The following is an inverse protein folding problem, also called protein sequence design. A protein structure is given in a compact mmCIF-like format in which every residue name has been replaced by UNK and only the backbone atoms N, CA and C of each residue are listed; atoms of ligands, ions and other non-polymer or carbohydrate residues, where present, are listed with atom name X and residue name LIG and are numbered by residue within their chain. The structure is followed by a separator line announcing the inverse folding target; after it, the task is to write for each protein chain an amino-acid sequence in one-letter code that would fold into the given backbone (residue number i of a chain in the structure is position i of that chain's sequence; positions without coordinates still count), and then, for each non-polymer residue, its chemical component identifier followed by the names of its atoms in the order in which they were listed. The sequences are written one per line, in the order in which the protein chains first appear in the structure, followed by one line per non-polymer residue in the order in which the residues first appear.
data_IF_777410699667
#
_entry.id   IF_777410699667
#
_cell.length_a   1.000
_cell.length_b   1.000
_cell.length_c   1.000
_cell.angle_alpha   90.00
_cell.angle_beta   90.00
_cell.angle_gamma   90.00
#
_symmetry.space_group_name_H-M   'P 1'
#
loop_
_entity.id
_entity.type
_entity.pdbx_description
1 polymer ?
#
# COMPACT_ATOMS: atom_id res chain seq x y z
N UNK A 1 -14.27 2.35 32.67
CA UNK A 1 -14.51 2.05 31.64
C UNK A 1 -13.25 1.91 31.13
N UNK A 2 -12.33 0.71 30.28
CA UNK A 2 -10.94 0.92 30.19
C UNK A 2 -10.94 2.24 28.76
N UNK A 3 -10.04 2.65 28.78
CA UNK A 3 -9.66 3.39 27.07
C UNK A 3 -8.76 2.17 26.48
N UNK A 4 -9.55 2.05 25.43
CA UNK A 4 -8.85 1.64 24.39
C UNK A 4 -7.49 2.07 24.20
N UNK A 5 -6.31 1.06 24.16
CA UNK A 5 -5.44 1.84 23.88
C UNK A 5 -5.23 2.01 22.27
N UNK A 6 -4.69 3.50 22.00
CA UNK A 6 -4.61 3.67 20.77
C UNK A 6 -2.80 3.69 20.21
N UNK A 7 -2.98 2.98 19.26
CA UNK A 7 -1.38 3.09 19.00
C UNK A 7 -0.38 4.54 18.79
N UNK A 8 0.55 4.94 19.09
CA UNK A 8 1.15 6.12 19.15
C UNK A 8 0.86 6.77 18.14
N UNK A 9 1.17 6.21 16.63
CA UNK A 9 1.16 6.71 15.26
C UNK A 9 -0.31 6.52 15.10
N UNK A 10 -1.41 6.06 15.61
CA UNK A 10 -2.64 6.77 14.88
C UNK A 10 -2.98 5.31 14.61
N UNK A 11 -3.98 5.12 14.03
CA UNK A 11 -4.49 3.88 13.42
C UNK A 11 -3.69 3.18 12.28
N UNK A 12 -3.41 4.30 11.21
CA UNK A 12 -2.73 3.51 9.65
C UNK A 12 -1.40 4.08 9.85
N UNK A 13 0.06 2.78 9.43
CA UNK A 13 0.79 3.63 9.22
C UNK A 13 1.38 3.07 8.14
N UNK A 14 2.54 4.04 7.33
CA UNK A 14 3.15 3.11 6.38
C UNK A 14 4.25 3.01 6.66
N UNK A 15 5.24 1.70 6.61
CA UNK A 15 6.18 1.15 7.27
C UNK A 15 7.44 1.53 6.51
N UNK A 16 7.12 0.91 4.72
CA UNK A 16 7.79 0.88 3.69
C UNK A 16 7.42 -0.16 2.13
N UNK A 17 8.40 -0.11 1.45
CA UNK A 17 8.53 -0.76 0.59
C UNK A 17 9.60 -1.77 0.42
N UNK A 18 9.34 -2.64 -0.01
CA UNK A 18 10.60 -3.65 -0.10
C UNK A 18 10.77 -3.31 -1.40
N UNK A 19 11.76 -3.19 -1.87
CA UNK A 19 12.33 -2.94 -3.32
C UNK A 19 12.54 -4.04 -3.59
N UNK A 20 13.24 -5.45 -3.41
CA UNK A 20 13.31 -6.97 -3.53
C UNK A 20 12.18 -7.49 -4.27
N UNK A 21 10.97 -7.49 -3.25
CA UNK A 21 10.02 -8.07 -3.25
C UNK A 21 8.52 -7.20 -3.78
N UNK A 22 8.85 -6.09 -3.77
CA UNK A 22 7.77 -5.08 -4.41
C UNK A 22 6.72 -5.18 -3.74
N UNK A 23 6.57 -5.74 -1.94
CA UNK A 23 5.86 -5.85 -1.04
C UNK A 23 5.55 -4.16 -0.17
N UNK A 24 4.95 -3.57 0.09
CA UNK A 24 4.63 -2.54 0.24
C UNK A 24 3.70 -2.86 1.99
N UNK A 25 4.59 -2.73 3.17
CA UNK A 25 4.20 -2.61 4.37
C UNK A 25 3.74 -1.13 5.42
N UNK A 26 2.66 -1.65 5.76
CA UNK A 26 1.52 -0.79 6.46
C UNK A 26 0.78 -1.45 7.74
N UNK A 27 1.36 -0.88 8.56
CA UNK A 27 0.27 -1.08 10.09
C UNK A 27 -0.93 -0.57 10.03
N UNK A 28 -1.75 -1.57 10.40
CA UNK A 28 -3.14 -1.46 10.96
C UNK A 28 -3.43 -1.85 12.32
N UNK A 29 -4.21 -0.77 12.87
CA UNK A 29 -4.11 -0.58 14.34
C UNK A 29 -2.37 -1.65 14.81
N UNK A 30 -2.73 -2.68 15.59
CA UNK A 30 -1.39 -3.06 16.37
C UNK A 30 -1.02 -4.19 15.07
N UNK A 31 -1.09 -4.29 13.87
CA UNK A 31 -1.14 -5.74 12.84
C UNK A 31 -0.33 -4.95 11.71
N UNK A 32 0.87 -5.62 11.48
CA UNK A 32 1.25 -5.13 9.88
C UNK A 32 1.17 -6.36 9.30
N UNK A 33 0.66 -5.83 7.54
CA UNK A 33 0.42 -6.63 6.72
C UNK A 33 1.41 -6.00 5.38
N UNK A 34 1.54 -7.12 4.77
CA UNK A 34 2.67 -6.44 3.74
C UNK A 34 1.85 -7.13 2.15
N UNK A 35 1.86 -5.97 0.83
CA UNK A 35 0.61 -6.72 0.36
C UNK A 35 1.65 -6.12 -1.33
N UNK A 36 1.63 -6.34 -2.17
CA UNK A 36 2.09 -5.84 -3.48
C UNK A 36 0.81 -4.74 -3.91
N UNK A 37 1.21 -4.63 -4.73
CA UNK A 37 0.57 -3.32 -5.42
C UNK A 37 -0.72 -3.09 -5.80
N UNK A 38 -1.25 -4.11 -6.87
CA UNK A 38 -2.27 -5.24 -7.45
C UNK A 38 -3.28 -5.83 -6.10
N UNK A 39 -2.34 -6.03 -5.44
CA UNK A 39 -2.95 -6.94 -3.78
C UNK A 39 -3.44 -8.57 -4.04
N UNK A 40 -2.70 -9.18 -4.89
CA UNK A 40 -2.89 -10.64 -5.38
C UNK A 40 -2.18 -11.32 -4.60
N UNK A 41 -1.18 -10.80 -3.25
CA UNK A 41 -0.29 -11.55 -2.36
C UNK A 41 -0.52 -10.32 -0.94
N UNK A 42 -0.88 -11.68 0.40
CA UNK A 42 -0.90 -10.68 1.23
C UNK A 42 -0.07 -11.97 2.77
N UNK A 43 0.59 -10.91 3.25
CA UNK A 43 1.26 -11.44 4.24
C UNK A 43 0.35 -10.80 5.51
N UNK A 44 0.80 -11.55 6.69
CA UNK A 44 1.12 -11.03 8.01
C UNK A 44 2.34 -10.96 8.59
N UNK A 45 2.87 -9.50 8.75
CA UNK A 45 4.23 -9.23 9.29
C UNK A 45 4.38 -9.60 11.02
N UNK A 46 5.02 -10.19 11.66
CA UNK A 46 5.19 -10.36 12.75
C UNK A 46 6.63 -10.88 13.39
N UNK A 47 7.36 -9.61 14.02
CA UNK A 47 8.94 -9.82 14.39
C UNK A 47 9.36 -10.41 13.41
N UNK A 48 9.35 -9.80 12.30
CA UNK A 48 10.16 -10.05 10.78
C UNK A 48 9.81 -10.82 10.13
N UNK A 49 9.02 -11.69 10.55
CA UNK A 49 8.46 -12.98 9.81
C UNK A 49 6.73 -12.97 9.00
N UNK A 50 7.04 -13.22 7.64
CA UNK A 50 5.78 -12.86 6.87
C UNK A 50 5.44 -14.14 6.43
N UNK A 51 4.23 -14.16 7.18
CA UNK A 51 2.86 -15.19 7.24
C UNK A 51 2.29 -15.39 6.35
N UNK A 52 2.27 -16.06 4.69
CA UNK A 52 1.04 -15.65 4.01
C UNK A 52 -0.40 -15.63 4.17
N UNK A 53 -1.46 -15.52 3.87
CA UNK A 53 -3.01 -15.23 3.91
C UNK A 53 -3.43 -15.42 2.32
N UNK A 54 -4.86 -16.35 2.64
CA UNK A 54 -5.27 -16.20 1.43
C UNK A 54 -6.22 -14.71 1.76
N UNK A 55 -6.00 -14.18 0.29
CA UNK A 55 -6.33 -13.08 -0.23
C UNK A 55 -8.24 -12.73 -0.15
N UNK A 56 -8.67 -13.63 -0.72
CA UNK A 56 -10.18 -13.82 -1.05
C UNK A 56 -11.27 -14.11 0.36
N UNK A 57 -10.47 -15.22 1.07
CA UNK A 57 -10.36 -15.15 2.50
C UNK A 57 -10.67 -13.71 2.78
N UNK A 58 -9.87 -13.31 3.12
CA UNK A 58 -9.18 -11.83 4.04
C UNK A 58 -10.12 -10.89 3.64
N UNK A 59 -10.38 -10.87 2.42
CA UNK A 59 -11.05 -9.81 1.81
C UNK A 59 -12.78 -9.70 2.25
N UNK A 60 -12.99 -10.98 2.64
CA UNK A 60 -14.12 -11.17 2.76
C UNK A 60 -14.59 -11.15 4.50
N UNK A 61 -13.53 -11.73 5.28
CA UNK A 61 -13.37 -11.53 6.90
C UNK A 61 -12.96 -10.18 7.17
N UNK A 62 -12.28 -9.82 7.06
CA UNK A 62 -11.47 -8.30 7.17
C UNK A 62 -11.80 -7.35 6.31
N UNK A 63 -12.97 -7.00 5.29
CA UNK A 63 -12.85 -6.02 4.43
C UNK A 63 -12.32 -4.77 4.40
N UNK A 64 -12.57 -4.21 6.21
CA UNK A 64 -12.49 -3.03 6.51
C UNK A 64 -10.60 -3.05 7.17
N UNK A 65 -10.38 -3.78 6.93
CA UNK A 65 -8.29 -4.06 6.92
C UNK A 65 -7.87 -3.85 5.80
N UNK A 66 -8.65 -4.97 4.93
CA UNK A 66 -8.44 -4.54 3.19
C UNK A 66 -8.23 -3.35 2.54
N UNK A 67 -9.35 -2.38 3.12
CA UNK A 67 -9.53 -1.34 2.13
C UNK A 67 -8.48 -0.42 2.76
N UNK A 68 -8.48 -0.73 3.82
CA UNK A 68 -7.63 0.45 4.60
C UNK A 68 -5.90 0.51 3.93
N UNK A 69 -5.45 -0.98 3.95
CA UNK A 69 -4.16 -1.43 3.33
C UNK A 69 -4.22 -1.17 1.88
N UNK A 70 -5.56 -1.51 1.23
CA UNK A 70 -4.92 -0.82 -0.38
C UNK A 70 -5.08 -0.01 -0.75
N UNK A 71 -6.35 1.02 0.06
CA UNK A 71 -5.86 2.74 0.30
C UNK A 71 -4.77 3.69 0.18
N UNK A 72 -3.99 2.86 1.55
CA UNK A 72 -2.49 3.43 1.47
C UNK A 72 -1.51 3.08 0.54
N UNK A 73 -1.39 2.17 0.14
CA UNK A 73 -0.97 1.87 -0.87
C UNK A 73 -1.18 2.10 -2.13
N UNK A 74 -2.02 2.64 -2.59
CA UNK A 74 -2.27 3.44 -3.75
C UNK A 74 -2.12 4.64 -3.64
N UNK A 75 -2.04 5.53 -2.40
CA UNK A 75 -1.82 6.69 -2.18
C UNK A 75 0.03 6.67 -1.84
N UNK A 76 0.39 5.82 -0.98
CA UNK A 76 2.27 5.61 -1.41
C UNK A 76 2.60 5.56 -3.43
N UNK A 77 1.99 4.73 -4.02
CA UNK A 77 2.32 4.62 -5.59
C UNK A 77 1.71 6.52 -5.91
N UNK A 78 0.45 6.76 -5.93
CA UNK A 78 0.61 8.28 -6.58
C UNK A 78 1.45 9.10 -5.85
N UNK A 79 1.68 9.17 -4.70
CA UNK A 79 3.04 9.79 -4.35
C UNK A 79 4.08 9.61 -4.75
N UNK A 80 4.79 8.57 -4.99
CA UNK A 80 5.69 8.02 -5.82
C UNK A 80 5.79 8.82 -7.21
N UNK A 81 4.98 8.38 -7.60
CA UNK A 81 4.47 8.93 -9.41
C UNK A 81 4.65 10.18 -9.49
N UNK A 82 4.08 11.18 -8.11
CA UNK A 82 4.48 12.63 -8.34
C UNK A 82 5.49 12.55 -8.11
N UNK A 83 6.70 12.30 -7.64
CA UNK A 83 8.16 12.53 -7.16
C UNK A 83 8.53 12.35 -8.20
N UNK A 84 8.16 11.25 -8.91
CA UNK A 84 9.26 10.93 -10.30
C UNK A 84 8.93 11.84 -11.51
N UNK A 85 7.29 12.27 -11.54
CA UNK A 85 6.89 13.12 -12.82
C UNK A 85 7.86 14.54 -12.31
N UNK A 86 7.82 14.77 -11.36
CA UNK A 86 9.02 16.21 -10.87
C UNK A 86 10.26 16.18 -11.09
N UNK A 87 10.86 15.09 -10.64
CA UNK A 87 12.40 14.93 -10.53
C UNK A 87 12.85 14.67 -12.22
N UNK A 88 11.79 13.61 -13.31
CA UNK A 88 12.14 14.00 -14.18
C UNK A 88 11.90 14.72 -15.56
N UNK A 89 11.30 15.91 -15.00
CA UNK A 89 11.33 17.18 -15.74
C UNK A 89 10.41 16.54 -17.16
N UNK A 90 9.53 15.42 -17.55
CA UNK A 90 8.94 14.94 -17.86
C UNK A 90 7.82 15.82 -18.95
N UNK A 91 8.15 16.40 -20.20
CA UNK A 91 7.22 17.08 -21.02
C UNK A 91 5.89 16.68 -20.59
N UNK A 92 4.91 17.61 -20.53
CA UNK A 92 3.55 17.33 -20.15
C UNK A 92 2.71 16.16 -21.17
N UNK A 93 3.16 16.43 -22.51
CA UNK A 93 2.84 15.60 -23.65
C UNK A 93 3.18 13.86 -23.20
N UNK A 94 4.34 13.60 -22.65
CA UNK A 94 4.88 12.56 -22.45
C UNK A 94 3.86 11.71 -20.87
N UNK A 95 3.92 12.70 -20.02
CA UNK A 95 3.11 12.17 -19.10
C UNK A 95 2.18 11.16 -18.87
N UNK A 96 1.35 11.87 -20.22
CA UNK A 96 0.20 10.38 -20.27
C UNK A 96 0.48 8.72 -20.85
N UNK A 97 1.53 9.22 -21.44
CA UNK A 97 2.49 7.50 -21.96
C UNK A 97 3.12 7.24 -20.96
N UNK A 98 4.02 7.99 -19.84
CA UNK A 98 4.64 7.57 -18.56
C UNK A 98 3.18 6.69 -17.68
N UNK A 99 2.41 7.65 -17.43
CA UNK A 99 1.97 6.89 -16.30
C UNK A 99 0.91 5.51 -16.87
N UNK A 100 0.68 5.19 -17.56
CA UNK A 100 0.42 4.30 -18.73
C UNK A 100 1.37 3.24 -18.49
N UNK A 101 2.24 3.49 -19.21
CA UNK A 101 3.39 2.05 -18.45
C UNK A 101 3.70 1.86 -17.46
N UNK A 102 3.30 2.68 -16.55
CA UNK A 102 3.34 2.27 -14.82
C UNK A 102 1.76 1.76 -14.07
N UNK A 103 1.10 1.79 -14.66
CA UNK A 103 -0.14 1.43 -14.42
C UNK A 103 -1.28 2.25 -13.58
N UNK A 104 -0.83 3.71 -14.01
CA UNK A 104 -2.06 4.82 -13.43
C UNK A 104 -2.68 4.91 -15.00
N UNK A 105 -3.64 4.18 -14.82
CA UNK A 105 -4.51 4.64 -15.84
C UNK A 105 -5.67 5.24 -15.58
N UNK A 106 -6.04 6.60 -16.45
CA UNK A 106 -7.53 6.85 -15.57
C UNK A 106 -7.33 8.08 -16.12
N UNK A 107 -6.40 9.04 -16.69
CA UNK A 107 -6.73 10.06 -17.07
C UNK A 107 -8.06 10.22 -18.08
N UNK A 108 -9.21 10.03 -18.09
CA UNK A 108 -9.89 10.98 -18.70
C UNK A 108 -9.97 12.75 -19.10
#
# INVERSE_FOLDING_TARGET
MQKVKHHPDGYKSYLGLDRSTSLYSVRIGWQVYASNANGSVLYKVKDGVKTPLNVSKFQTEYPKVWNELTQEIDFQRRKQLAIKLRETNIPTYDRKAYKQKRGFTGSR
#
